data_IF_515352431254
#
_entry.id   IF_515352431254
#
_cell.length_a   1.000
_cell.length_b   1.000
_cell.length_c   1.000
_cell.angle_alpha   90.00
_cell.angle_beta   90.00
_cell.angle_gamma   90.00
#
_symmetry.space_group_name_H-M   'P 1'
#
loop_
_entity.id
_entity.type
_entity.pdbx_description
1 polymer ?
#
# COMPACT_ATOMS: atom_id res chain seq x y z
N UNK A 1 -10.44 1.80 12.30
CA UNK A 1 -9.20 2.14 11.41
C UNK A 1 -8.04 1.22 12.33
N UNK A 2 -7.10 0.50 11.33
CA UNK A 2 -6.29 0.05 11.50
C UNK A 2 -4.66 -0.11 10.91
N UNK A 3 -3.72 0.12 11.53
CA UNK A 3 -2.22 0.81 10.56
C UNK A 3 -1.94 -1.28 10.72
N UNK A 4 -1.42 -1.69 9.83
CA UNK A 4 -0.37 -2.62 9.66
C UNK A 4 1.41 -2.36 8.73
N UNK A 5 1.90 -3.13 9.04
CA UNK A 5 3.22 -3.58 8.46
C UNK A 5 3.47 -4.43 7.09
N UNK A 6 3.65 -3.37 6.28
CA UNK A 6 3.83 -4.69 5.48
C UNK A 6 5.21 -4.54 4.46
N UNK A 7 5.72 -5.67 4.26
CA UNK A 7 7.65 -5.59 3.81
C UNK A 7 7.20 -5.68 2.82
N UNK A 8 7.79 -4.95 1.51
CA UNK A 8 8.25 -4.81 0.07
C UNK A 8 9.90 -4.51 -0.05
N UNK A 9 10.27 -5.52 -0.79
CA UNK A 9 11.87 -5.47 -1.28
C UNK A 9 12.63 -5.76 0.21
N UNK A 10 13.09 -5.28 0.45
CA UNK A 10 14.32 -5.02 1.41
C UNK A 10 13.50 -3.55 2.74
N UNK A 11 12.23 -3.21 2.86
CA UNK A 11 11.92 -2.60 3.32
C UNK A 11 10.83 -2.26 4.35
N UNK A 12 10.27 -2.06 5.49
CA UNK A 12 8.98 -2.62 5.97
C UNK A 12 7.80 -0.61 5.89
N UNK A 13 6.92 -0.98 5.61
CA UNK A 13 5.96 0.40 5.33
C UNK A 13 4.62 0.17 6.17
N UNK A 14 4.44 1.39 6.89
CA UNK A 14 2.93 1.37 7.07
C UNK A 14 2.15 1.62 6.43
N UNK A 15 0.87 0.68 6.37
CA UNK A 15 -0.45 0.80 5.94
C UNK A 15 -1.30 0.90 6.75
N UNK A 16 -2.29 2.00 6.78
CA UNK A 16 -3.37 2.60 7.24
C UNK A 16 -4.85 1.63 6.67
N UNK A 17 -5.65 1.20 7.16
CA UNK A 17 -6.31 0.04 6.59
C UNK A 17 -7.71 0.84 7.17
N UNK A 18 -8.47 1.12 6.26
CA UNK A 18 -9.81 1.85 7.03
C UNK A 18 -11.04 0.89 5.92
N UNK A 19 -11.81 0.87 6.71
CA UNK A 19 -13.79 0.48 6.03
C UNK A 19 -13.94 1.19 4.96
N UNK A 20 -14.10 0.92 3.29
CA UNK A 20 -15.07 1.79 2.60
C UNK A 20 -16.13 1.03 2.09
N UNK A 21 -16.63 1.23 1.16
CA UNK A 21 -18.05 1.03 0.80
C UNK A 21 -18.34 -0.40 0.42
N UNK A 22 -19.71 -1.07 0.32
CA UNK A 22 -20.17 -2.48 0.23
C UNK A 22 -19.01 -3.45 0.65
N UNK A 23 -18.88 -3.39 1.68
CA UNK A 23 -17.65 -4.41 3.05
C UNK A 23 -16.52 -4.35 1.73
N UNK A 24 -16.28 -3.53 0.86
CA UNK A 24 -14.47 -2.93 0.90
C UNK A 24 -13.85 -2.53 2.13
N UNK A 25 -12.53 -2.75 2.09
CA UNK A 25 -11.67 -1.97 2.94
C UNK A 25 -10.61 -1.27 2.04
N UNK A 26 -9.88 -0.19 2.13
CA UNK A 26 -9.17 0.83 1.50
C UNK A 26 -7.86 0.61 2.69
N UNK A 27 -7.04 0.76 2.06
CA UNK A 27 -5.37 0.45 2.27
C UNK A 27 -4.84 1.83 1.45
N UNK A 28 -4.07 2.62 2.17
CA UNK A 28 -3.03 3.59 1.99
C UNK A 28 -1.71 3.32 2.61
N UNK A 29 -0.83 3.19 2.02
CA UNK A 29 0.92 3.76 2.94
C UNK A 29 0.65 5.47 3.15
N UNK A 30 1.28 5.18 4.44
CA UNK A 30 1.52 6.87 4.96
C UNK A 30 2.89 7.24 4.79
N UNK A 31 3.86 6.67 4.57
CA UNK A 31 5.08 7.30 3.74
C UNK A 31 4.69 8.34 2.94
N UNK A 32 5.33 9.39 3.29
CA UNK A 32 4.88 10.71 2.26
C UNK A 32 5.54 10.26 1.09
N UNK A 33 6.57 10.12 0.31
CA UNK A 33 7.04 9.21 -0.92
C UNK A 33 6.02 8.32 -1.31
N UNK A 34 5.30 7.86 -0.77
CA UNK A 34 4.51 6.81 -1.38
C UNK A 34 3.19 7.14 -1.19
N UNK A 35 2.56 8.16 -0.88
CA UNK A 35 1.55 9.10 -0.54
C UNK A 35 0.09 8.36 -1.65
N UNK A 36 0.84 8.17 -3.57
CA UNK A 36 0.35 7.35 -4.03
C UNK A 36 -0.02 6.27 -3.86
N UNK A 37 0.49 5.24 -3.61
CA UNK A 37 -0.04 3.94 -3.13
C UNK A 37 -0.87 3.73 -2.00
N UNK A 38 -2.24 3.13 -2.71
CA UNK A 38 -3.74 3.47 -2.02
C UNK A 38 -4.70 2.04 -3.42
N UNK A 39 -4.89 1.13 -2.62
CA UNK A 39 -5.43 0.22 -3.19
C UNK A 39 -7.23 -0.26 -2.21
N UNK A 40 -7.85 -1.56 -3.02
CA UNK A 40 -9.12 -1.72 -1.93
C UNK A 40 -9.41 -2.72 -2.77
N UNK A 41 -9.79 -4.04 -1.09
CA UNK A 41 -10.28 -5.02 -1.40
C UNK A 41 -10.99 -5.53 -0.51
N UNK A 42 -11.57 -6.81 -0.85
CA UNK A 42 -12.88 -6.99 0.30
C UNK A 42 -12.16 -8.22 1.06
N UNK A 43 -10.75 -8.71 0.96
CA UNK A 43 -10.58 -9.21 1.93
C UNK A 43 -8.66 -8.54 2.86
N UNK A 44 -8.31 -9.00 3.72
CA UNK A 44 -7.27 -8.62 3.96
C UNK A 44 -6.30 -9.58 3.76
N UNK A 45 -6.34 -10.42 3.21
CA UNK A 45 -5.18 -10.75 2.13
C UNK A 45 -5.19 -10.23 0.95
N UNK A 46 -6.45 -9.88 0.10
CA UNK A 46 -6.33 -9.18 -0.85
C UNK A 46 -5.71 -7.69 -0.65
N UNK A 47 -6.03 -7.24 0.31
CA UNK A 47 -5.56 -5.81 0.59
C UNK A 47 -3.75 -5.88 0.62
N UNK A 48 -3.94 -6.23 1.13
CA UNK A 48 -2.01 -6.68 1.63
C UNK A 48 -1.31 -7.60 0.48
N UNK A 49 -1.77 -7.80 -0.37
CA UNK A 49 -0.89 -8.29 -1.55
C UNK A 49 -0.99 -7.00 -2.52
N UNK A 50 -2.38 -6.79 -2.78
CA UNK A 50 -2.63 -4.97 -3.61
C UNK A 50 -1.54 -3.88 -2.88
N UNK A 51 -1.53 -4.13 -2.38
CA UNK A 51 -0.83 -2.69 -1.34
C UNK A 51 0.74 -2.73 -1.70
N UNK A 52 0.99 -4.40 -1.74
CA UNK A 52 2.42 -4.27 -2.20
C UNK A 52 3.08 -3.79 -3.26
N UNK A 53 2.05 -4.94 -4.22
CA UNK A 53 2.32 -4.55 -5.68
C UNK A 53 2.39 -2.92 -6.29
N UNK A 54 1.50 -2.27 -5.41
CA UNK A 54 1.11 -0.69 -5.38
C UNK A 54 2.61 0.20 -4.88
N UNK A 55 3.03 -0.24 -3.75
CA UNK A 55 3.91 0.32 -3.56
C UNK A 55 5.26 -0.02 -3.90
N UNK A 56 5.18 -1.56 -4.53
CA UNK A 56 6.57 -1.67 -5.80
C UNK A 56 6.13 -0.96 -7.06
N UNK A 57 5.49 -0.74 -7.43
CA UNK A 57 5.24 -0.21 -8.59
C UNK A 57 5.79 1.34 -8.52
N UNK A 58 5.42 2.16 -7.31
CA UNK A 58 5.69 3.47 -7.02
C UNK A 58 7.09 3.66 -7.06
N UNK A 59 7.58 2.20 -5.95
CA UNK A 59 9.32 2.55 -5.52
C UNK A 59 10.27 2.15 -7.29
N UNK A 60 9.54 1.37 -8.06
CA UNK A 60 10.17 1.62 -9.31
C UNK A 60 10.36 2.89 -9.92
N UNK A 61 9.41 3.26 -10.46
CA UNK A 61 8.92 4.78 -10.92
C UNK A 61 9.71 5.81 -10.06
N UNK A 62 10.19 6.19 -8.82
CA UNK A 62 10.87 6.75 -8.15
C UNK A 62 12.42 6.48 -9.06
N UNK A 63 12.42 5.11 -8.65
CA UNK A 63 14.29 4.60 -8.87
C UNK A 63 14.51 4.79 -10.30
N UNK A 64 13.70 4.77 -11.28
CA UNK A 64 13.76 5.38 -12.93
C UNK A 64 14.02 7.08 -12.93
N UNK A 65 13.41 7.68 -12.03
CA UNK A 65 13.39 9.32 -12.27
C UNK A 65 14.72 9.76 -11.87
N UNK A 66 15.39 8.80 -10.67
CA UNK A 66 16.64 9.23 -10.60
C UNK A 66 17.54 8.53 -11.46
N UNK A 67 17.57 8.03 -12.13
CA UNK A 67 18.62 7.60 -13.26
C UNK A 67 18.78 8.92 -14.43
#
# INVERSE_FOLDING_TARGET
>A
MKIIKVKVKRREFRVKVRDGEDGYLIAQCIEPELSGALTQGKTMKEIVRNIKEAIELVLDVLEEEKK
#
